data_IF_918224995485
#
_entry.id   IF_918224995485
#
_cell.length_a   1.000
_cell.length_b   1.000
_cell.length_c   1.000
_cell.angle_alpha   90.00
_cell.angle_beta   90.00
_cell.angle_gamma   90.00
#
_symmetry.space_group_name_H-M   'P 1'
#
loop_
_entity.id
_entity.type
_entity.pdbx_description
1 polymer ?
#
# COMPACT_ATOMS: atom_id res chain seq x y z
N UNK A 1 5.11 8.70 25.97
CA UNK A 1 4.40 10.20 26.14
C UNK A 1 3.13 9.73 25.53
N UNK A 2 2.22 10.28 25.67
CA UNK A 2 0.49 9.68 25.21
C UNK A 2 0.06 11.08 24.30
N UNK A 3 0.33 10.52 22.67
CA UNK A 3 -0.33 11.41 22.08
C UNK A 3 -1.77 12.73 23.05
N UNK A 4 -1.13 13.51 22.96
CA UNK A 4 -3.03 14.81 23.36
C UNK A 4 -3.93 14.46 22.42
N UNK A 5 -4.88 14.66 22.63
CA UNK A 5 -6.01 14.88 21.74
C UNK A 5 -5.72 15.83 20.66
N UNK A 6 -5.65 16.85 21.29
CA UNK A 6 -4.99 17.62 19.94
C UNK A 6 -4.22 17.05 19.03
N UNK A 7 -3.33 16.42 18.98
CA UNK A 7 -2.42 16.08 18.24
C UNK A 7 -2.91 14.79 17.55
N UNK A 8 -3.72 14.14 18.23
CA UNK A 8 -4.82 13.07 17.43
C UNK A 8 -5.43 13.38 16.27
N UNK A 9 -6.49 14.84 16.94
CA UNK A 9 -7.09 15.54 15.96
C UNK A 9 -6.31 15.82 14.53
N UNK A 10 -5.59 16.45 14.89
CA UNK A 10 -4.25 17.24 13.80
C UNK A 10 -3.75 15.90 12.79
N UNK A 11 -3.59 15.21 13.57
CA UNK A 11 -2.90 13.29 12.75
C UNK A 11 -3.82 12.77 11.98
N UNK A 12 -5.71 13.02 12.68
CA UNK A 12 -6.62 12.10 11.48
C UNK A 12 -6.71 13.31 10.57
N UNK A 13 -6.66 14.90 10.90
CA UNK A 13 -6.99 15.71 9.27
C UNK A 13 -6.38 15.41 8.74
N UNK A 14 -4.77 15.09 8.82
CA UNK A 14 -3.10 15.54 8.26
C UNK A 14 -3.34 13.40 7.27
N UNK A 15 -3.84 12.85 7.81
CA UNK A 15 -4.27 11.79 7.83
C UNK A 15 -5.06 11.22 6.28
N UNK A 16 -6.69 12.37 6.57
CA UNK A 16 -7.59 12.32 5.70
C UNK A 16 -7.54 12.93 4.34
N UNK A 17 -7.10 14.29 4.25
CA UNK A 17 -6.44 14.89 3.56
C UNK A 17 -5.18 14.10 2.33
N UNK A 18 -4.51 13.39 3.42
CA UNK A 18 -3.57 12.46 2.43
C UNK A 18 -3.69 11.09 2.42
N UNK A 19 -5.07 10.91 2.19
CA UNK A 19 -5.49 9.42 2.36
C UNK A 19 -5.43 8.70 1.24
N UNK A 20 -5.08 9.09 -0.20
CA UNK A 20 -4.77 8.63 -1.06
C UNK A 20 -3.28 8.26 -1.00
N UNK A 21 -2.71 8.94 -0.73
CA UNK A 21 -1.10 8.93 -0.85
C UNK A 21 -0.48 7.93 0.05
N UNK A 22 -1.00 7.40 1.46
CA UNK A 22 -0.74 6.84 2.22
C UNK A 22 -1.72 5.65 2.12
N UNK A 23 -2.47 5.93 1.23
CA UNK A 23 -2.92 4.41 0.75
C UNK A 23 -2.26 3.74 -0.42
N UNK A 24 -1.64 4.41 -1.29
CA UNK A 24 -0.57 4.11 -2.35
C UNK A 24 0.45 3.22 -1.18
N UNK A 25 1.06 4.30 -0.77
CA UNK A 25 2.08 3.64 -0.01
C UNK A 25 1.90 2.02 0.71
N UNK A 26 0.63 2.18 1.51
CA UNK A 26 0.02 0.57 2.11
C UNK A 26 0.24 -0.22 0.92
N UNK A 27 -1.01 -0.23 0.08
CA UNK A 27 -0.84 -1.29 -0.94
C UNK A 27 0.46 -1.52 -1.63
N UNK A 28 1.69 -0.54 -1.72
CA UNK A 28 3.01 -0.99 -2.51
C UNK A 28 3.54 -1.90 -1.44
N UNK A 29 3.30 -1.65 -0.51
CA UNK A 29 4.51 -2.26 0.59
C UNK A 29 3.55 -3.92 0.59
N UNK A 30 2.60 -3.57 0.74
CA UNK A 30 1.60 -5.13 0.77
C UNK A 30 1.83 -5.84 -0.22
N UNK A 31 2.03 -4.95 -1.19
CA UNK A 31 2.30 -6.18 -2.99
C UNK A 31 4.00 -6.14 -2.80
N UNK A 32 5.01 -5.43 -2.39
CA UNK A 32 6.21 -5.63 -2.32
C UNK A 32 6.35 -7.03 -1.12
N UNK A 33 5.72 -7.05 -0.24
CA UNK A 33 5.55 -8.12 1.34
C UNK A 33 5.40 -9.17 0.65
N UNK A 34 4.49 -9.74 -0.23
CA UNK A 34 3.26 -10.70 -0.99
C UNK A 34 4.66 -11.54 -1.63
N UNK A 35 4.88 -10.51 -2.66
CA UNK A 35 5.65 -11.24 -3.46
C UNK A 35 6.98 -11.99 -3.19
N UNK A 36 7.99 -10.99 -1.97
CA UNK A 36 8.83 -11.43 -1.55
C UNK A 36 8.87 -12.89 -0.60
N UNK A 37 7.29 -12.88 0.15
CA UNK A 37 7.43 -13.68 1.43
C UNK A 37 6.12 -14.60 1.65
N UNK A 38 5.20 -14.61 0.67
CA UNK A 38 4.41 -15.13 0.50
C UNK A 38 3.80 -15.67 -0.94
N UNK A 39 4.22 -15.31 -2.15
CA UNK A 39 3.73 -15.30 -3.03
C UNK A 39 3.87 -17.02 -3.72
N UNK A 40 3.16 -17.97 -4.09
CA UNK A 40 3.54 -18.98 -4.55
C UNK A 40 3.98 -18.87 -5.81
N UNK A 41 4.69 -19.43 -6.55
CA UNK A 41 5.47 -19.67 -7.87
C UNK A 41 4.11 -19.26 -9.21
N UNK A 42 2.92 -19.84 -8.71
CA UNK A 42 1.76 -19.97 -9.62
C UNK A 42 1.44 -17.79 -9.44
N UNK A 43 1.05 -18.03 -8.17
CA UNK A 43 1.02 -16.31 -7.93
C UNK A 43 1.66 -15.23 -8.68
N UNK A 44 3.04 -15.80 -8.81
CA UNK A 44 4.35 -14.61 -9.34
C UNK A 44 4.19 -14.51 -11.10
N UNK A 45 3.79 -15.68 -11.31
CA UNK A 45 3.02 -15.83 -12.82
C UNK A 45 1.93 -15.15 -13.18
N UNK A 46 0.90 -15.03 -12.35
CA UNK A 46 -0.17 -14.47 -12.37
C UNK A 46 0.43 -12.89 -12.14
N UNK A 47 0.76 -12.87 -11.21
CA UNK A 47 1.45 -11.40 -10.49
C UNK A 47 1.47 -10.81 -12.42
N UNK A 48 2.83 -11.88 -13.10
CA UNK A 48 3.58 -10.79 -13.71
C UNK A 48 3.11 -10.50 -14.82
N UNK A 49 1.98 -11.36 -15.37
CA UNK A 49 1.13 -11.20 -16.87
C UNK A 49 0.36 -10.05 -16.62
N UNK A 50 -0.80 -9.97 -15.06
CA UNK A 50 -1.08 -8.81 -14.98
C UNK A 50 -0.24 -7.13 -15.36
N UNK A 51 1.11 -7.31 -14.91
CA UNK A 51 1.79 -6.04 -14.79
C UNK A 51 1.97 -5.77 -16.27
N UNK A 52 2.93 -6.95 -16.84
CA UNK A 52 2.39 -7.21 -18.47
C UNK A 52 1.50 -6.57 -18.92
N UNK A 53 0.63 -6.97 -19.18
CA UNK A 53 -0.97 -6.10 -19.84
C UNK A 53 -0.83 -4.87 -19.87
N UNK A 54 -1.20 -4.18 -18.11
CA UNK A 54 -0.73 -3.16 -17.61
C UNK A 54 0.49 -2.06 -18.50
N UNK A 55 1.42 -2.74 -18.55
CA UNK A 55 2.58 -1.45 -18.88
C UNK A 55 2.10 -1.84 -20.87
N UNK A 56 1.89 -2.42 -21.23
CA UNK A 56 1.62 -2.18 -22.63
C UNK A 56 -0.18 -1.55 -23.18
N UNK A 57 -0.49 -1.05 -21.75
CA UNK A 57 -1.76 -0.12 -21.95
C UNK A 57 -1.45 1.15 -22.04
#
# INVERSE_FOLDING_TARGET
MAETEAQKKATKKWNDANKAHRNYLSSRGAARSFIRNKATEDDLLELRKMIDEKLKE
#
